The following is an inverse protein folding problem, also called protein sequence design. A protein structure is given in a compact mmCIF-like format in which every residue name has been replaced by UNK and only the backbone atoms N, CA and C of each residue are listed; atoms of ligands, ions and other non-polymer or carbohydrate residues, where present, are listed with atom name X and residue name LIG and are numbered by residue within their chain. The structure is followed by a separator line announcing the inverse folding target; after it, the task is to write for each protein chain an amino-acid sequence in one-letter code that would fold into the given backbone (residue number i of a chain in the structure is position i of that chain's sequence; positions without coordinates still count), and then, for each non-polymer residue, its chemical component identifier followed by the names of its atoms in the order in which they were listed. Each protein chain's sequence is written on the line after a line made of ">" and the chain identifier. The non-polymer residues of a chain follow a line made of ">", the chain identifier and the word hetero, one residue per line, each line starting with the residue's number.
data_IF_262289400915
#
_entry.id   IF_262289400915
#
_cell.length_a   1.000
_cell.length_b   1.000
_cell.length_c   1.000
_cell.angle_alpha   90.00
_cell.angle_beta   90.00
_cell.angle_gamma   90.00
#
_symmetry.space_group_name_H-M   'P 1'
#
loop_
_entity.id
_entity.type
_entity.pdbx_description
1 polymer ?
#
# COMPACT_ATOMS: atom_id res chain seq x y z
N UNK A 1 35.89 -56.44 34.24
CA UNK A 1 37.18 -56.34 34.05
C UNK A 1 37.41 -55.26 33.18
N UNK A 2 37.66 -53.68 33.89
CA UNK A 2 39.04 -53.70 34.41
C UNK A 2 39.48 -53.06 32.68
N UNK A 3 40.30 -52.01 32.28
CA UNK A 3 40.49 -50.79 32.79
C UNK A 3 40.82 -49.43 31.57
N UNK A 4 40.35 -48.28 31.61
CA UNK A 4 41.10 -46.89 32.38
C UNK A 4 41.99 -46.85 30.96
N UNK A 5 41.93 -45.24 30.50
CA UNK A 5 42.64 -44.17 30.43
C UNK A 5 43.50 -44.13 30.58
N UNK A 6 44.13 -43.11 29.90
CA UNK A 6 45.80 -42.17 30.10
C UNK A 6 45.50 -40.87 29.68
N UNK A 7 45.48 -39.66 30.18
CA UNK A 7 45.42 -38.30 30.02
C UNK A 7 46.86 -37.56 30.13
N UNK A 8 46.78 -36.29 29.89
CA UNK A 8 48.22 -35.07 30.42
C UNK A 8 48.40 -34.73 28.74
N UNK A 9 47.89 -33.25 28.21
CA UNK A 9 48.54 -31.92 29.14
C UNK A 9 49.65 -31.02 29.42
N UNK A 10 49.94 -29.96 29.08
CA UNK A 10 50.77 -29.12 29.17
C UNK A 10 50.91 -28.06 27.75
N UNK A 11 50.20 -26.64 28.03
CA UNK A 11 51.04 -25.35 29.00
C UNK A 11 52.05 -24.89 28.75
N UNK A 12 52.34 -24.01 28.08
CA UNK A 12 53.14 -23.25 28.20
C UNK A 12 52.74 -21.76 28.00
N UNK A 13 52.63 -20.98 28.87
CA UNK A 13 52.52 -19.19 28.37
C UNK A 13 54.06 -18.52 28.20
N UNK A 14 54.22 -17.37 27.76
CA UNK A 14 55.11 -16.00 28.00
C UNK A 14 55.32 -15.38 26.96
N UNK A 15 54.67 -14.39 26.79
CA UNK A 15 55.16 -13.07 28.07
C UNK A 15 54.40 -11.54 27.34
N UNK A 16 54.70 -10.87 28.56
CA UNK A 16 54.14 -9.49 27.66
C UNK A 16 55.50 -8.47 27.67
N UNK A 17 54.75 -7.62 26.19
CA UNK A 17 55.84 -5.89 26.76
C UNK A 17 55.17 -5.05 25.79
N UNK A 18 54.65 -3.74 26.72
CA UNK A 18 53.97 -2.42 26.27
C UNK A 18 55.12 -2.30 25.67
N UNK A 19 54.49 -0.61 25.64
CA UNK A 19 55.43 0.49 25.69
C UNK A 19 56.02 0.87 23.93
N UNK A 20 55.59 1.96 22.74
CA UNK A 20 55.72 3.11 23.02
C UNK A 20 54.63 3.63 22.22
N UNK A 21 54.00 5.02 22.57
CA UNK A 21 53.11 6.44 21.85
C UNK A 21 54.51 6.84 21.07
N UNK A 22 54.47 7.30 19.13
CA UNK A 22 54.70 8.44 19.06
C UNK A 22 54.29 8.36 17.71
N UNK A 23 53.62 10.26 17.63
CA UNK A 23 53.43 10.77 16.59
C UNK A 23 53.00 10.64 15.08
N UNK A 24 51.97 10.74 14.69
CA UNK A 24 51.70 10.90 13.40
C UNK A 24 51.21 12.48 13.32
N UNK A 25 52.12 13.65 12.98
CA UNK A 25 51.73 15.19 12.84
C UNK A 25 51.01 15.33 11.65
N UNK A 26 50.47 16.27 11.62
CA UNK A 26 49.15 17.01 10.93
C UNK A 26 50.09 17.62 9.66
N UNK A 27 49.56 17.13 8.45
CA UNK A 27 50.16 18.06 7.93
C UNK A 27 48.61 19.03 7.25
N UNK A 28 48.80 19.61 7.40
CA UNK A 28 48.05 21.24 6.69
C UNK A 28 48.04 21.79 5.75
N UNK A 29 46.60 21.47 4.73
CA UNK A 29 46.82 22.53 3.79
C UNK A 29 45.06 22.79 3.32
N UNK A 30 44.53 23.53 3.31
CA UNK A 30 43.64 23.83 2.52
C UNK A 30 42.23 23.36 2.08
N UNK A 31 41.34 23.03 3.18
CA UNK A 31 40.04 22.91 3.16
C UNK A 31 39.05 24.26 2.88
N UNK A 32 38.84 25.23 2.25
CA UNK A 32 38.21 26.17 2.40
C UNK A 32 36.70 25.78 2.94
N UNK A 33 36.26 26.91 4.53
CA UNK A 33 35.21 26.10 4.60
C UNK A 33 33.94 26.19 3.88
N UNK A 34 33.61 24.74 3.93
CA UNK A 34 31.93 25.06 3.46
C UNK A 34 31.14 25.74 4.10
N UNK A 35 30.62 26.28 3.14
CA UNK A 35 29.24 27.16 3.63
C UNK A 35 28.28 26.61 4.12
N UNK A 36 28.43 26.80 5.45
CA UNK A 36 27.68 26.44 6.68
C UNK A 36 25.74 27.43 6.34
N UNK A 37 25.07 26.38 5.65
CA UNK A 37 23.94 27.13 5.12
C UNK A 37 23.07 27.20 6.47
N UNK A 38 23.33 28.29 7.26
CA UNK A 38 22.39 28.63 8.17
C UNK A 38 20.84 27.83 8.14
N UNK A 39 20.75 27.22 8.54
CA UNK A 39 19.02 26.72 8.47
C UNK A 39 18.17 28.00 9.53
N UNK A 40 17.84 28.44 8.74
CA UNK A 40 16.54 29.40 9.56
C UNK A 40 16.36 29.31 10.90
N UNK A 41 15.89 29.67 11.97
CA UNK A 41 15.51 29.29 13.23
C UNK A 41 14.05 29.41 13.40
N UNK A 42 13.25 29.66 12.06
CA UNK A 42 11.81 29.67 11.44
C UNK A 42 11.63 28.13 10.98
N UNK A 43 12.55 27.68 10.24
CA UNK A 43 12.53 26.45 9.76
C UNK A 43 12.55 25.07 10.82
N UNK A 44 13.37 25.28 11.74
CA UNK A 44 13.71 24.58 12.80
C UNK A 44 12.38 24.39 13.84
N UNK A 45 11.74 25.43 14.38
CA UNK A 45 10.72 25.92 14.85
C UNK A 45 9.25 25.26 14.18
N UNK A 46 9.10 25.39 13.19
CA UNK A 46 8.43 24.81 11.91
C UNK A 46 8.27 23.27 11.71
N UNK A 47 9.62 23.09 11.54
CA UNK A 47 9.50 21.40 11.78
C UNK A 47 9.66 20.86 13.19
N UNK A 48 9.80 21.03 14.45
CA UNK A 48 9.16 20.97 15.66
C UNK A 48 7.99 21.27 16.08
N UNK A 49 7.00 21.67 15.22
CA UNK A 49 6.02 22.05 15.64
C UNK A 49 4.92 20.98 14.76
N UNK A 50 5.59 20.32 13.52
CA UNK A 50 4.93 19.38 12.84
C UNK A 50 5.28 17.88 13.49
N UNK A 51 7.08 17.98 14.22
CA UNK A 51 6.63 16.69 14.83
C UNK A 51 5.98 17.15 16.36
N UNK A 52 5.66 17.23 16.34
CA UNK A 52 4.71 17.86 17.76
C UNK A 52 3.19 17.07 17.92
N UNK A 53 3.08 18.01 16.42
CA UNK A 53 1.42 17.42 16.17
C UNK A 53 1.63 15.77 15.86
N UNK A 54 2.49 15.56 15.10
CA UNK A 54 2.68 14.31 14.75
C UNK A 54 2.65 12.88 15.95
N UNK A 55 3.24 13.77 17.23
CA UNK A 55 3.24 12.83 18.43
C UNK A 55 2.10 12.72 19.10
N UNK A 56 1.26 14.25 18.53
CA UNK A 56 -0.11 14.33 19.24
C UNK A 56 -1.03 13.23 18.36
N UNK A 57 -0.62 13.18 17.25
CA UNK A 57 -1.59 12.50 16.35
C UNK A 57 -1.67 11.34 16.35
N UNK A 58 -0.87 10.60 16.33
CA UNK A 58 -0.32 9.21 16.59
C UNK A 58 -0.61 8.67 18.20
N UNK A 59 -0.44 9.43 19.26
CA UNK A 59 -0.54 9.24 20.24
C UNK A 59 -2.20 9.26 20.51
N UNK A 60 -2.97 9.97 19.72
CA UNK A 60 -4.66 9.96 19.70
C UNK A 60 -5.24 8.83 19.05
N UNK A 61 -4.09 7.82 18.10
CA UNK A 61 -4.94 7.12 17.60
C UNK A 61 -4.44 5.82 18.20
N UNK A 62 -3.36 5.80 18.67
CA UNK A 62 -3.01 4.53 19.62
C UNK A 62 -3.26 4.24 20.75
N UNK A 63 -3.78 5.83 21.03
CA UNK A 63 -4.47 5.52 22.54
C UNK A 63 -5.73 5.27 22.46
N UNK A 64 -6.50 5.29 21.24
CA UNK A 64 -7.75 5.08 21.17
C UNK A 64 -8.17 3.34 21.00
N UNK A 65 -9.24 2.96 22.27
CA UNK A 65 -9.85 1.72 22.35
C UNK A 65 -9.85 1.35 20.68
N UNK A 66 -9.37 -0.13 20.50
CA UNK A 66 -9.63 -0.23 18.71
C UNK A 66 -10.90 -0.02 18.63
N UNK A 67 -11.91 0.42 17.75
CA UNK A 67 -13.31 0.03 17.78
C UNK A 67 -13.00 -0.31 15.69
N UNK A 68 -13.94 -1.43 16.10
CA UNK A 68 -14.23 -1.91 14.71
C UNK A 68 -15.07 -1.46 13.84
N UNK A 69 -14.11 -1.36 12.73
CA UNK A 69 -14.73 -0.03 11.01
C UNK A 69 -15.72 -0.79 10.89
N UNK A 70 -16.81 -2.28 11.00
CA UNK A 70 -17.32 -3.20 10.68
C UNK A 70 -17.34 -3.61 9.62
N UNK A 71 -15.79 -4.23 8.46
CA UNK A 71 -15.26 -4.98 8.43
C UNK A 71 -15.33 -6.28 8.86
N UNK A 72 -15.81 -7.52 7.69
CA UNK A 72 -16.04 -6.99 6.54
C UNK A 72 -17.34 -7.41 6.13
N UNK A 73 -18.69 -7.10 7.20
CA UNK A 73 -19.81 -7.08 7.03
C UNK A 73 -20.34 -5.56 6.37
N UNK A 74 -19.52 -4.41 6.65
CA UNK A 74 -19.74 -3.14 5.95
C UNK A 74 -18.74 -2.68 5.05
N UNK A 75 -18.42 -2.78 3.87
CA UNK A 75 -17.31 -2.43 3.24
C UNK A 75 -17.90 -1.40 2.84
N UNK A 76 -16.41 -0.37 2.17
CA UNK A 76 -16.36 0.99 1.87
C UNK A 76 -15.89 0.58 0.62
N UNK A 77 -16.29 1.11 -0.67
CA UNK A 77 -15.27 1.08 -2.09
C UNK A 77 -14.34 2.11 -2.08
N UNK A 78 -13.48 1.63 -3.09
CA UNK A 78 -11.81 2.03 -3.35
C UNK A 78 -12.47 3.39 -3.47
N UNK A 79 -12.19 4.42 -2.97
CA UNK A 79 -12.17 6.00 -3.05
C UNK A 79 -11.12 6.25 -4.41
N UNK A 80 -11.69 6.97 -5.07
CA UNK A 80 -11.50 7.58 -6.75
C UNK A 80 -9.72 8.83 -6.63
N UNK A 81 -8.95 8.80 -6.91
CA UNK A 81 -7.81 9.63 -6.68
C UNK A 81 -7.88 11.17 -7.28
N UNK A 82 -9.16 11.88 -7.30
CA UNK A 82 -9.69 13.06 -7.19
C UNK A 82 -8.96 14.22 -7.05
N UNK A 83 -7.62 14.28 -6.12
CA UNK A 83 -6.62 14.59 -5.76
C UNK A 83 -5.73 15.02 -7.05
N UNK A 84 -5.45 14.10 -7.88
CA UNK A 84 -4.39 14.31 -8.83
C UNK A 84 -5.19 14.32 -10.40
N UNK A 85 -5.39 15.14 -11.00
CA UNK A 85 -6.29 15.22 -12.26
C UNK A 85 -4.75 14.75 -13.37
N UNK A 86 -5.24 13.18 -14.03
CA UNK A 86 -4.19 13.18 -15.13
C UNK A 86 -5.16 13.24 -16.18
N UNK A 87 -4.00 13.95 -17.06
CA UNK A 87 -4.34 14.45 -18.59
C UNK A 87 -5.25 12.87 -19.33
N UNK A 88 -6.27 13.01 -19.91
CA UNK A 88 -6.57 12.09 -21.05
C UNK A 88 -6.02 11.18 -21.45
N UNK A 89 -5.59 9.83 -20.67
CA UNK A 89 -5.23 8.69 -21.00
C UNK A 89 -5.27 8.30 -22.36
N UNK A 90 -4.38 8.51 -23.51
CA UNK A 90 -5.03 7.40 -24.51
C UNK A 90 -3.87 6.35 -24.15
N UNK A 91 -4.46 4.80 -24.48
CA UNK A 91 -3.03 4.10 -24.64
C UNK A 91 -2.41 4.22 -25.80
N UNK A 92 -1.14 4.28 -25.67
CA UNK A 92 0.07 4.57 -26.76
C UNK A 92 0.82 5.81 -26.90
N UNK A 93 -0.09 7.18 -26.29
CA UNK A 93 0.75 8.29 -26.19
C UNK A 93 1.81 8.63 -25.60
N UNK A 94 3.46 8.38 -25.41
CA UNK A 94 4.64 9.03 -24.91
C UNK A 94 4.07 10.20 -23.73
N UNK A 95 4.20 10.54 -22.76
CA UNK A 95 3.97 11.54 -22.46
C UNK A 95 3.00 12.09 -21.54
N UNK A 96 2.04 11.13 -20.64
CA UNK A 96 0.96 11.67 -19.76
C UNK A 96 1.70 12.56 -18.56
N UNK A 97 0.31 13.55 -18.64
CA UNK A 97 0.87 14.64 -17.90
C UNK A 97 -0.35 14.63 -16.68
N UNK A 98 0.18 14.94 -15.39
CA UNK A 98 -0.99 15.39 -14.04
C UNK A 98 -0.51 16.89 -13.86
N UNK A 99 -1.70 17.14 -12.94
CA UNK A 99 -1.33 18.22 -11.86
C UNK A 99 -2.22 17.79 -10.88
N UNK A 100 -1.80 18.19 -9.31
CA UNK A 100 -2.47 18.21 -8.27
C UNK A 100 -3.50 19.36 -8.53
N UNK A 101 -4.41 19.46 -7.77
CA UNK A 101 -6.07 20.30 -8.24
C UNK A 101 -5.44 21.44 -6.85
N UNK A 102 -6.04 22.57 -7.29
CA UNK A 102 -5.63 23.55 -6.49
C UNK A 102 -6.10 23.51 -4.96
N UNK A 103 -7.55 22.49 -4.91
CA UNK A 103 -7.66 22.66 -3.47
C UNK A 103 -6.94 21.10 -2.70
N UNK A 104 -5.97 20.44 -3.13
CA UNK A 104 -5.47 19.15 -2.70
C UNK A 104 -5.10 19.34 -1.42
N UNK A 105 -4.67 20.28 -0.39
CA UNK A 105 -4.09 20.73 0.31
C UNK A 105 -5.31 20.82 1.54
N UNK A 106 -6.57 21.35 0.97
CA UNK A 106 -7.39 22.14 1.83
C UNK A 106 -8.69 20.75 1.79
N UNK A 107 -8.68 19.72 1.31
CA UNK A 107 -9.33 19.04 1.51
C UNK A 107 -9.38 17.03 1.76
N UNK A 108 -9.89 16.55 2.69
CA UNK A 108 -9.69 15.23 3.03
C UNK A 108 -10.23 14.02 1.86
N UNK A 109 -8.82 13.27 1.03
CA UNK A 109 -8.61 12.38 0.45
C UNK A 109 -9.93 11.36 0.60
N UNK A 110 -10.34 10.84 2.00
CA UNK A 110 -11.39 10.29 1.66
C UNK A 110 -13.10 10.60 1.56
N UNK A 111 -12.93 11.99 1.73
CA UNK A 111 -14.73 12.56 1.89
C UNK A 111 -14.57 13.71 1.00
N UNK A 112 -13.34 14.21 0.55
CA UNK A 112 -13.15 15.18 -0.42
C UNK A 112 -13.90 16.34 -0.15
N UNK A 113 -13.89 16.87 1.38
CA UNK A 113 -14.43 17.77 2.00
C UNK A 113 -13.44 18.28 2.85
N UNK A 114 -13.18 19.73 3.21
CA UNK A 114 -12.62 20.71 4.31
C UNK A 114 -12.94 20.30 5.48
N UNK A 115 -14.42 20.09 5.77
CA UNK A 115 -14.87 19.72 7.13
C UNK A 115 -15.46 18.45 6.98
N UNK A 116 -15.45 17.38 8.12
CA UNK A 116 -15.85 16.14 8.02
C UNK A 116 -17.62 15.75 8.48
N UNK A 117 -17.98 14.82 8.70
CA UNK A 117 -19.36 14.79 8.88
C UNK A 117 -19.96 14.92 10.65
N UNK A 118 -18.32 15.05 11.24
CA UNK A 118 -18.21 15.38 12.64
C UNK A 118 -18.35 16.50 12.73
N UNK A 119 -18.16 17.38 11.98
CA UNK A 119 -17.58 18.75 11.78
C UNK A 119 -16.61 19.35 11.61
N UNK A 120 -15.75 18.48 12.11
CA UNK A 120 -14.02 18.37 12.40
C UNK A 120 -13.60 19.08 11.44
N UNK A 121 -12.79 20.07 11.16
CA UNK A 121 -11.74 20.53 9.95
C UNK A 121 -10.38 20.46 10.10
N UNK A 122 -10.07 19.60 11.10
CA UNK A 122 -8.17 19.52 11.59
C UNK A 122 -8.11 18.13 10.06
N UNK A 123 -7.00 18.34 9.15
CA UNK A 123 -6.45 17.90 7.98
C UNK A 123 -5.15 17.14 8.59
N UNK A 124 -5.00 16.06 9.25
CA UNK A 124 -3.76 15.27 8.78
C UNK A 124 -2.80 14.83 7.96
N UNK A 125 -1.63 15.17 7.43
CA UNK A 125 -0.81 14.87 6.25
C UNK A 125 -0.17 13.38 6.52
N UNK A 126 -0.46 12.79 4.89
CA UNK A 126 0.15 11.46 5.12
C UNK A 126 1.85 11.91 4.87
N UNK A 127 2.39 10.44 5.66
CA UNK A 127 3.74 10.65 6.01
C UNK A 127 4.48 10.00 5.12
N UNK A 128 4.10 9.37 4.00
CA UNK A 128 4.58 8.67 3.25
C UNK A 128 4.85 9.33 2.25
N UNK A 129 6.18 8.76 1.13
CA UNK A 129 6.37 9.49 0.11
C UNK A 129 6.71 8.69 -1.20
N UNK A 130 6.44 9.31 -2.37
CA UNK A 130 6.54 8.64 -3.01
C UNK A 130 8.12 8.60 -4.13
N UNK A 131 7.99 8.05 -4.56
CA UNK A 131 8.98 7.32 -5.60
C UNK A 131 9.30 7.62 -7.11
N UNK A 132 10.26 8.83 -7.71
CA UNK A 132 10.55 8.93 -8.85
C UNK A 132 11.16 8.33 -9.61
N UNK A 133 11.05 8.38 -10.58
CA UNK A 133 11.85 7.74 -11.84
C UNK A 133 13.83 7.96 -11.78
N UNK A 134 13.18 9.86 -10.93
CA UNK A 134 14.83 10.24 -10.75
C UNK A 134 14.92 9.70 -9.32
N UNK A 135 14.87 8.18 -8.55
CA UNK A 135 14.92 8.32 -7.68
C UNK A 135 14.74 9.23 -6.03
N UNK A 136 14.25 10.65 -6.35
CA UNK A 136 14.37 11.43 -5.76
C UNK A 136 12.90 10.64 -4.91
N UNK A 137 12.56 11.51 -3.64
CA UNK A 137 11.27 10.90 -2.39
C UNK A 137 11.02 12.19 -2.13
N UNK A 138 9.69 12.18 -2.59
CA UNK A 138 8.26 13.21 -2.95
C UNK A 138 7.33 13.09 -1.80
N UNK A 139 7.27 14.19 -1.17
CA UNK A 139 6.40 14.24 0.19
C UNK A 139 5.18 13.95 -0.43
N UNK A 140 4.03 13.08 -0.14
CA UNK A 140 2.74 12.45 -0.30
C UNK A 140 2.24 14.15 0.05
N UNK A 141 0.88 14.23 -1.09
CA UNK A 141 0.54 15.31 -0.80
C UNK A 141 -1.25 14.58 -0.15
N UNK A 142 -1.65 13.69 0.35
CA UNK A 142 -2.77 12.76 0.81
C UNK A 142 -2.75 13.60 1.82
N UNK A 143 -3.95 14.33 2.21
CA UNK A 143 -4.87 14.57 3.82
C UNK A 143 -5.83 14.04 3.99
N UNK A 144 -6.23 13.87 5.42
CA UNK A 144 -7.18 13.18 5.85
C UNK A 144 -7.77 13.52 7.30
N UNK A 145 -8.76 13.70 7.54
CA UNK A 145 -9.68 13.97 8.82
C UNK A 145 -9.95 12.34 9.72
N UNK A 146 -9.14 12.65 10.90
CA UNK A 146 -8.83 11.13 11.76
C UNK A 146 -9.96 10.18 11.54
N UNK A 147 -11.43 10.96 11.76
CA UNK A 147 -12.63 10.09 11.69
C UNK A 147 -12.39 9.23 10.37
N UNK A 148 -12.41 10.09 9.18
CA UNK A 148 -12.79 9.36 7.91
C UNK A 148 -11.51 8.39 7.78
N UNK A 149 -10.29 8.36 8.04
CA UNK A 149 -8.82 7.60 8.23
C UNK A 149 -9.45 6.22 8.65
N UNK A 150 -9.88 6.06 10.28
CA UNK A 150 -10.25 5.00 10.97
C UNK A 150 -11.56 4.20 10.26
N UNK A 151 -12.53 5.47 10.06
CA UNK A 151 -13.58 4.56 8.79
C UNK A 151 -13.30 3.60 7.74
N UNK A 152 -12.49 4.30 7.21
CA UNK A 152 -11.83 3.88 5.59
C UNK A 152 -11.82 2.15 6.00
N UNK A 153 -12.22 0.90 5.08
CA UNK A 153 -12.17 0.19 5.19
C UNK A 153 -11.88 -0.44 3.98
N UNK A 154 -11.89 0.09 2.86
CA UNK A 154 -12.04 -0.72 1.31
C UNK A 154 -10.48 -1.41 1.26
N UNK A 155 -10.44 -2.73 0.86
CA UNK A 155 -9.67 -3.56 0.62
C UNK A 155 -8.98 -4.11 2.40
N UNK A 156 -9.97 -4.58 3.02
CA UNK A 156 -9.50 -4.27 4.31
C UNK A 156 -8.48 -3.50 5.24
N UNK A 157 -8.69 -1.92 4.61
CA UNK A 157 -7.37 -1.13 4.95
C UNK A 157 -7.42 -0.57 6.24
N UNK A 158 -6.69 -0.43 7.07
CA UNK A 158 -7.22 -0.44 8.68
C UNK A 158 -5.97 0.59 9.23
N UNK A 159 -5.98 2.06 9.33
CA UNK A 159 -5.45 3.07 9.47
C UNK A 159 -4.61 2.96 10.49
N UNK A 160 -5.09 2.56 11.64
CA UNK A 160 -4.30 1.85 12.81
C UNK A 160 -3.27 1.00 12.90
N UNK A 161 -2.96 -0.18 12.22
CA UNK A 161 -2.20 -0.77 11.84
C UNK A 161 -0.87 -0.27 10.79
N UNK A 162 -1.00 1.11 10.02
CA UNK A 162 -0.13 1.88 9.83
C UNK A 162 0.44 2.35 10.65
N UNK A 163 0.53 3.08 11.28
CA UNK A 163 0.89 3.51 12.96
C UNK A 163 1.38 3.00 13.94
N UNK A 164 1.52 1.32 13.50
CA UNK A 164 2.15 0.37 14.38
C UNK A 164 3.63 0.29 13.76
N UNK A 165 4.38 0.60 14.53
CA UNK A 165 6.18 0.47 14.43
C UNK A 165 6.46 -1.00 13.42
N UNK A 166 5.65 -2.28 13.45
CA UNK A 166 5.99 -2.84 12.63
C UNK A 166 5.60 -2.71 10.92
N UNK A 167 4.65 -1.82 11.05
CA UNK A 167 4.24 -1.15 9.58
C UNK A 167 4.52 0.19 9.37
N UNK A 168 5.97 0.39 9.27
CA UNK A 168 6.40 1.97 9.54
C UNK A 168 6.31 3.01 10.22
N UNK A 169 5.29 2.73 11.54
CA UNK A 169 5.02 3.81 12.58
C UNK A 169 5.02 4.96 11.70
N UNK A 170 3.96 5.09 10.78
CA UNK A 170 3.79 6.15 10.15
C UNK A 170 2.16 6.05 9.65
N UNK A 171 1.79 7.43 9.63
CA UNK A 171 0.62 7.73 9.34
C UNK A 171 0.37 7.55 8.07
N UNK A 172 0.22 6.54 7.23
CA UNK A 172 0.17 6.67 5.99
C UNK A 172 -1.17 6.55 5.14
N UNK A 173 -1.81 6.89 4.00
CA UNK A 173 -2.59 6.85 3.39
C UNK A 173 -2.63 5.27 2.54
N UNK A 174 -3.84 4.97 1.90
CA UNK A 174 -3.84 3.88 1.00
C UNK A 174 -2.98 3.57 -0.33
N UNK A 175 -2.07 4.85 -0.66
CA UNK A 175 -0.95 4.86 -1.73
C UNK A 175 0.35 3.90 -1.20
N UNK A 176 0.33 4.29 0.32
CA UNK A 176 1.72 3.84 0.50
C UNK A 176 1.48 2.06 1.54
N UNK A 177 0.26 1.61 0.83
CA UNK A 177 0.39 0.18 1.29
C UNK A 177 -0.17 -0.82 -0.10
N UNK A 178 0.24 -1.94 -0.01
CA UNK A 178 0.07 -3.12 -1.32
C UNK A 178 -1.58 -3.48 -0.89
N UNK A 179 -2.38 -2.87 -1.76
CA UNK A 179 -4.13 -3.33 -1.59
C UNK A 179 -3.88 -4.54 -1.34
N UNK A 180 -3.12 -5.25 -2.26
CA UNK A 180 -3.03 -6.66 -2.68
C UNK A 180 -3.27 -7.66 -1.19
N UNK A 181 -1.58 -7.48 -0.77
CA UNK A 181 -1.38 -7.74 0.28
C UNK A 181 -2.49 -7.32 1.31
N UNK A 182 -2.98 -6.63 1.56
CA UNK A 182 -3.50 -5.93 2.49
C UNK A 182 -4.59 -6.63 2.80
N UNK A 183 -5.34 -7.04 1.60
CA UNK A 183 -6.96 -7.92 1.23
C UNK A 183 -6.51 -8.87 1.60
N UNK A 184 -5.48 -9.99 1.26
CA UNK A 184 -5.29 -11.16 2.23
C UNK A 184 -4.13 -11.56 3.03
N UNK A 185 -4.61 -9.74 4.26
CA UNK A 185 -3.77 -10.45 5.45
C UNK A 185 -2.54 -10.55 5.82
N UNK A 186 -2.10 -9.94 4.96
CA UNK A 186 -0.76 -9.61 4.82
C UNK A 186 -0.10 -8.40 4.90
N UNK A 187 -0.52 -8.06 6.33
CA UNK A 187 -0.54 -6.46 6.65
C UNK A 187 0.96 -5.83 6.65
N UNK A 188 1.73 -6.73 7.41
CA UNK A 188 3.35 -6.26 7.68
C UNK A 188 3.96 -6.09 6.32
N UNK A 189 3.63 -6.56 5.40
CA UNK A 189 4.20 -6.88 4.20
C UNK A 189 3.94 -5.96 3.38
N UNK A 190 2.61 -5.38 3.51
CA UNK A 190 1.49 -4.53 2.98
C UNK A 190 2.19 -3.53 2.42
N UNK A 191 3.07 -3.14 3.68
CA UNK A 191 3.58 -1.63 4.01
C UNK A 191 5.11 -1.83 4.24
N UNK A 192 6.00 -2.83 3.35
CA UNK A 192 6.98 -3.01 3.10
C UNK A 192 7.42 -2.98 2.02
N UNK A 193 8.61 -2.65 1.07
CA UNK A 193 9.21 -2.51 -0.27
C UNK A 193 9.11 -1.36 -0.45
N UNK A 194 9.22 -1.39 -1.89
CA UNK A 194 8.78 -0.63 -3.52
C UNK A 194 7.17 -0.75 -4.03
N UNK A 195 6.53 0.29 -3.94
CA UNK A 195 5.10 0.30 -4.27
C UNK A 195 5.57 1.12 -5.59
N UNK A 196 4.03 0.58 -6.70
CA UNK A 196 3.16 1.45 -7.89
C UNK A 196 1.96 2.14 -7.43
N UNK A 197 1.94 3.19 -7.91
CA UNK A 197 0.31 3.71 -7.88
C UNK A 197 -0.88 3.63 -8.71
N UNK A 198 -1.57 3.14 -8.08
CA UNK A 198 -2.84 3.41 -9.19
C UNK A 198 -3.08 5.29 -9.90
N UNK A 199 -2.99 5.67 -10.82
CA UNK A 199 -3.33 7.25 -11.29
C UNK A 199 -4.82 7.52 -10.80
N UNK A 200 -5.66 6.98 -10.70
CA UNK A 200 -6.81 6.66 -11.21
C UNK A 200 -7.75 6.71 -9.42
N UNK A 201 -7.53 5.80 -8.35
CA UNK A 201 -7.83 5.16 -7.53
C UNK A 201 -6.35 5.31 -6.42
N UNK A 202 -7.27 5.45 -5.08
CA UNK A 202 -6.37 5.14 -3.63
C UNK A 202 -5.87 4.00 -3.53
N UNK A 203 -5.34 3.03 -4.36
CA UNK A 203 -4.67 1.88 -4.38
C UNK A 203 -3.00 1.82 -4.59
N UNK A 204 -2.48 1.29 -4.11
CA UNK A 204 -0.88 1.00 -4.59
C UNK A 204 -0.43 -0.47 -4.49
N UNK A 205 0.55 -1.07 -5.01
CA UNK A 205 0.94 -2.43 -5.52
C UNK A 205 2.08 -2.53 -5.09
N UNK A 206 2.82 -3.61 -4.80
CA UNK A 206 4.25 -3.89 -4.81
C UNK A 206 4.33 -3.88 -5.87
N UNK A 207 5.70 -3.16 -6.56
CA UNK A 207 6.07 -3.18 -7.98
C UNK A 207 6.37 -4.13 -8.86
N UNK A 208 6.87 -5.23 -8.31
CA UNK A 208 7.57 -6.11 -9.02
C UNK A 208 6.65 -7.27 -8.66
N UNK A 209 5.70 -7.79 -7.48
CA UNK A 209 5.17 -9.08 -7.48
C UNK A 209 3.50 -8.93 -7.46
N UNK A 210 2.88 -7.98 -7.18
CA UNK A 210 1.48 -7.72 -7.02
C UNK A 210 0.92 -6.37 -7.92
N UNK A 211 1.83 -6.49 -8.69
CA UNK A 211 0.59 -5.68 -9.98
C UNK A 211 -0.19 -6.57 -10.20
N UNK A 212 -1.47 -6.03 -10.13
CA UNK A 212 -2.31 -7.30 -10.74
C UNK A 212 -2.97 -7.17 -12.23
N UNK A 213 -3.09 -8.28 -12.84
CA UNK A 213 -3.41 -8.98 -14.13
C UNK A 213 -4.08 -7.74 -14.77
N UNK A 214 -3.87 -7.28 -15.89
CA UNK A 214 -4.51 -5.81 -16.92
C UNK A 214 -4.42 -4.67 -16.54
N UNK A 215 -2.96 -4.51 -15.29
CA UNK A 215 -3.11 -3.43 -15.66
C UNK A 215 -2.77 -2.61 -16.38
N UNK A 216 -2.39 -1.32 -16.70
CA UNK A 216 -1.47 -1.20 -17.62
C UNK A 216 -0.67 0.49 -17.12
N UNK A 217 0.51 -0.26 -17.30
CA UNK A 217 2.06 1.30 -17.14
C UNK A 217 1.45 1.99 -17.65
N UNK A 218 1.76 3.27 -16.37
CA UNK A 218 1.36 5.03 -17.10
C UNK A 218 2.76 5.52 -16.92
N UNK A 219 3.81 6.40 -17.65
CA UNK A 219 4.83 7.17 -16.87
C UNK A 219 3.99 8.47 -16.87
N UNK A 220 4.06 8.88 -15.82
CA UNK A 220 3.24 10.47 -15.27
C UNK A 220 4.22 11.19 -14.97
N UNK A 221 4.13 12.98 -16.11
CA UNK A 221 5.09 13.85 -15.38
C UNK A 221 3.89 14.29 -14.59
N UNK A 222 4.17 14.89 -13.41
CA UNK A 222 3.80 15.82 -12.49
C UNK A 222 4.02 16.59 -11.94
N UNK A 223 3.31 18.14 -12.53
CA UNK A 223 4.23 19.02 -11.98
C UNK A 223 4.00 19.43 -10.75
N UNK A 224 5.04 19.60 -9.59
CA UNK A 224 5.61 20.06 -8.74
C UNK A 224 6.18 20.92 -8.08
N UNK A 225 5.77 22.27 -7.90
CA UNK A 225 6.44 23.42 -7.61
C UNK A 225 7.20 24.10 -8.67
N UNK A 226 5.93 24.14 -9.51
CA UNK A 226 6.52 24.33 -11.86
C UNK A 226 7.84 23.61 -12.08
N UNK A 227 8.10 22.35 -11.81
CA UNK A 227 8.79 21.55 -12.25
C UNK A 227 8.03 20.34 -12.66
N UNK A 228 8.54 19.50 -13.86
CA UNK A 228 7.93 18.29 -14.07
C UNK A 228 8.56 17.32 -13.42
N UNK A 229 8.13 16.00 -13.14
CA UNK A 229 8.54 15.22 -11.87
C UNK A 229 7.97 13.69 -13.10
N UNK A 230 8.67 12.98 -13.14
CA UNK A 230 8.33 11.43 -13.84
C UNK A 230 8.14 10.69 -12.63
N UNK A 231 6.98 10.07 -12.53
CA UNK A 231 6.68 9.19 -12.11
C UNK A 231 6.25 7.77 -12.77
N UNK A 232 6.67 6.60 -12.48
CA UNK A 232 5.99 5.22 -12.89
C UNK A 232 4.83 4.76 -11.97
N UNK A 233 3.75 4.68 -12.99
CA UNK A 233 2.29 4.59 -12.32
C UNK A 233 1.76 3.44 -12.95
N UNK A 234 0.68 3.16 -12.80
CA UNK A 234 -0.64 2.15 -13.53
C UNK A 234 -1.86 2.30 -13.70
N UNK A 235 -2.49 2.47 -14.44
CA UNK A 235 -3.91 2.52 -14.43
C UNK A 235 -4.73 0.86 -14.11
N UNK A 236 -4.86 0.40 -12.85
CA UNK A 236 -5.27 -0.79 -12.06
C UNK A 236 -6.21 -1.40 -12.77
N UNK A 237 -6.89 -2.71 -12.96
CA UNK A 237 -7.90 -3.36 -13.84
C UNK A 237 -9.15 -2.86 -13.40
N UNK A 238 -9.58 -2.35 -12.08
CA UNK A 238 -11.45 -1.51 -11.77
C UNK A 238 -11.38 -0.47 -12.32
N UNK A 239 -10.52 -0.08 -12.96
CA UNK A 239 -10.75 1.46 -14.26
C UNK A 239 -11.29 1.08 -16.01
N UNK A 240 -11.20 -0.44 -16.24
CA UNK A 240 -12.02 -1.33 -17.08
C UNK A 240 -13.08 -1.64 -17.06
N UNK A 241 -13.94 -1.37 -17.89
CA UNK A 241 -15.32 -1.91 -17.70
C UNK A 241 -14.97 -4.08 -18.30
N UNK A 242 -14.68 -4.25 -17.19
CA UNK A 242 -14.38 -5.84 -17.83
C UNK A 242 -16.00 -6.14 -18.33
N UNK A 243 -15.73 -6.70 -19.78
CA UNK A 243 -16.82 -7.48 -20.56
C UNK A 243 -16.84 -8.79 -19.75
N UNK A 244 -16.99 -9.52 -19.41
CA UNK A 244 -17.02 -11.12 -18.99
C UNK A 244 -17.03 -12.31 -19.85
N UNK A 245 -15.80 -12.49 -20.39
CA UNK A 245 -15.42 -13.41 -21.19
C UNK A 245 -14.63 -14.81 -20.58
N UNK A 246 -15.71 -15.61 -20.67
CA UNK A 246 -15.82 -16.88 -19.87
C UNK A 246 -16.85 -17.48 -19.99
N UNK A 247 -16.84 -19.10 -19.41
CA UNK A 247 -17.78 -19.63 -18.67
C UNK A 247 -17.79 -19.47 -17.10
N UNK A 248 -18.43 -19.55 -16.25
CA UNK A 248 -18.51 -19.61 -14.70
C UNK A 248 -17.93 -20.99 -14.02
N UNK A 249 -17.12 -20.27 -13.11
CA UNK A 249 -16.65 -21.56 -12.38
C UNK A 249 -18.21 -22.36 -11.48
N UNK A 250 -17.76 -23.81 -11.57
CA UNK A 250 -19.19 -24.32 -11.23
C UNK A 250 -19.06 -25.25 -9.70
N UNK A 251 -18.36 -24.18 -9.22
CA UNK A 251 -17.94 -24.28 -7.44
C UNK A 251 -18.06 -22.96 -7.30
N UNK A 252 -18.80 -22.96 -5.75
CA UNK A 252 -18.54 -21.62 -5.08
C UNK A 252 -17.14 -21.11 -4.83
N UNK A 253 -16.63 -20.21 -4.61
CA UNK A 253 -15.60 -19.11 -4.67
C UNK A 253 -15.01 -19.74 -3.08
N UNK A 254 -16.08 -19.81 -2.06
CA UNK A 254 -15.66 -19.47 -0.97
C UNK A 254 -15.87 -20.59 -0.19
N UNK A 255 -16.46 -22.12 -1.04
CA UNK A 255 -16.88 -23.39 -0.04
C UNK A 255 -16.79 -24.37 -0.93
N UNK A 256 -16.10 -23.99 -1.86
CA UNK A 256 -16.00 -25.05 -3.26
C UNK A 256 -17.40 -26.04 -3.65
N UNK A 257 -18.98 -26.23 -3.02
CA UNK A 257 -19.76 -26.61 -3.24
C UNK A 257 -20.22 -26.65 -4.57
N UNK A 258 -21.19 -26.97 -5.32
CA UNK A 258 -21.41 -26.76 -6.66
C UNK A 258 -22.80 -26.41 -6.90
N UNK A 259 -23.90 -26.83 -5.44
CA UNK A 259 -25.02 -26.75 -5.81
C UNK A 259 -25.63 -25.02 -5.50
N UNK A 260 -27.04 -24.67 -5.59
CA UNK A 260 -27.21 -23.59 -5.95
C UNK A 260 -26.35 -22.03 -5.87
N UNK A 261 -25.69 -21.83 -6.91
CA UNK A 261 -24.62 -21.32 -7.39
C UNK A 261 -25.19 -19.85 -7.89
N UNK A 262 -24.86 -18.77 -7.27
CA UNK A 262 -24.86 -17.70 -8.06
C UNK A 262 -24.05 -17.32 -8.90
N UNK A 263 -24.36 -16.68 -10.35
CA UNK A 263 -23.17 -16.34 -10.87
C UNK A 263 -22.82 -14.85 -10.98
N UNK A 264 -21.19 -14.56 -10.51
CA UNK A 264 -20.95 -13.09 -10.62
C UNK A 264 -21.25 -12.71 -11.80
N UNK A 265 -22.12 -11.60 -11.84
CA UNK A 265 -22.22 -10.61 -13.29
C UNK A 265 -20.82 -9.84 -13.62
N UNK A 266 -19.78 -9.68 -12.77
CA UNK A 266 -18.53 -8.89 -13.25
C UNK A 266 -17.53 -9.66 -13.37
N UNK A 267 -17.05 -11.05 -13.27
CA UNK A 267 -16.38 -12.26 -13.46
C UNK A 267 -16.83 -13.48 -13.32
N UNK A 268 -15.76 -14.17 -13.91
CA UNK A 268 -16.07 -15.85 -14.02
C UNK A 268 -16.09 -16.52 -12.49
N UNK A 269 -16.61 -15.60 -11.58
CA UNK A 269 -16.62 -16.80 -10.28
C UNK A 269 -17.99 -17.14 -10.04
N UNK A 270 -18.27 -17.92 -9.25
CA UNK A 270 -19.40 -18.54 -8.70
C UNK A 270 -19.89 -18.53 -7.14
N UNK A 271 -20.81 -18.00 -6.49
CA UNK A 271 -20.71 -18.04 -5.39
C UNK A 271 -22.29 -18.28 -4.75
N UNK A 272 -22.33 -18.98 -3.24
CA UNK A 272 -23.71 -18.83 -2.22
C UNK A 272 -23.59 -17.38 -1.77
N UNK A 273 -24.69 -17.30 -1.56
CA UNK A 273 -25.47 -15.95 -0.76
C UNK A 273 -25.60 -16.32 0.52
N UNK A 274 -24.97 -17.24 1.09
CA UNK A 274 -24.55 -17.93 2.84
C UNK A 274 -22.91 -17.44 3.17
N UNK A 275 -22.34 -17.49 1.76
CA UNK A 275 -21.12 -17.66 2.13
C UNK A 275 -20.96 -16.25 1.85
N UNK A 276 -21.34 -15.54 1.91
CA UNK A 276 -21.26 -13.76 1.44
C UNK A 276 -21.43 -13.58 2.84
N UNK A 277 -20.04 -12.69 3.47
CA UNK A 277 -19.73 -12.19 5.13
C UNK A 277 -20.56 -10.79 4.41
N UNK A 278 -19.80 -9.96 3.60
CA UNK A 278 -20.24 -8.66 3.15
C UNK A 278 -21.43 -8.73 3.38
N UNK A 279 -22.35 -7.59 3.75
CA UNK A 279 -23.75 -7.60 4.01
C UNK A 279 -24.06 -5.91 3.15
N UNK A 280 -22.91 -4.87 3.16
CA UNK A 280 -23.16 -3.50 2.57
C UNK A 280 -21.70 -3.22 2.14
N UNK A 281 -22.29 -2.39 0.93
CA UNK A 281 -21.31 -1.65 0.06
C UNK A 281 -21.64 -0.27 0.60
N UNK A 282 -20.89 0.84 1.06
CA UNK A 282 -21.14 2.39 1.19
C UNK A 282 -22.22 2.19 1.92
N UNK A 283 -22.65 1.33 3.06
CA UNK A 283 -23.98 1.52 3.50
C UNK A 283 -24.98 1.38 2.66
N UNK A 284 -25.19 0.46 1.19
CA UNK A 284 -26.11 0.23 0.62
C UNK A 284 -26.17 -1.19 0.50
N UNK A 285 -27.62 -1.94 1.04
CA UNK A 285 -26.88 -3.54 0.57
C UNK A 285 -26.44 -3.99 -0.64
N UNK A 286 -25.56 -5.40 -0.72
CA UNK A 286 -24.87 -5.43 -1.77
C UNK A 286 -25.62 -6.04 -2.85
N UNK A 287 -25.45 -5.70 -4.42
CA UNK A 287 -26.02 -6.72 -5.32
C UNK A 287 -26.07 -7.99 -5.08
N UNK A 288 -27.30 -8.73 -5.50
CA UNK A 288 -27.89 -9.73 -5.07
C UNK A 288 -26.75 -10.68 -6.13
N UNK A 289 -26.50 -10.04 -7.14
CA UNK A 289 -25.15 -10.83 -8.46
C UNK A 289 -24.10 -10.98 -8.46
N UNK A 290 -23.06 -10.14 -7.28
CA UNK A 290 -21.74 -9.69 -7.19
C UNK A 290 -20.94 -10.59 -6.34
N UNK A 291 -19.97 -11.05 -6.61
CA UNK A 291 -19.11 -12.26 -5.53
C UNK A 291 -18.46 -11.16 -4.99
N UNK A 292 -17.97 -11.56 -3.42
CA UNK A 292 -17.38 -10.68 -2.42
C UNK A 292 -16.15 -10.75 -3.06
N UNK A 293 -15.02 -11.45 -3.54
CA UNK A 293 -14.05 -10.80 -4.01
C UNK A 293 -14.15 -9.05 -5.13
N UNK A 294 -15.44 -9.44 -6.18
CA UNK A 294 -15.71 -8.28 -6.65
C UNK A 294 -16.03 -6.43 -6.20
N UNK A 295 -16.80 -6.91 -4.53
CA UNK A 295 -17.22 -6.16 -3.86
C UNK A 295 -15.76 -5.14 -3.44
N UNK A 296 -14.66 -6.32 -2.65
CA UNK A 296 -13.72 -5.98 -1.94
C UNK A 296 -12.62 -5.30 -3.03
N UNK A 297 -12.94 -5.38 -4.61
CA UNK A 297 -12.02 -4.92 -5.36
C UNK A 297 -10.74 -5.87 -5.62
N UNK A 298 -11.11 -7.03 -5.39
CA UNK A 298 -9.60 -8.13 -5.32
C UNK A 298 -9.34 -8.23 -6.61
N UNK A 299 -7.93 -8.17 -7.16
CA UNK A 299 -7.59 -8.67 -8.45
C UNK A 299 -6.37 -9.28 -8.13
N UNK A 300 -6.85 -10.43 -9.27
CA UNK A 300 -5.56 -11.40 -9.77
C UNK A 300 -4.36 -10.85 -10.17
N UNK A 301 -3.01 -11.79 -9.20
CA UNK A 301 -2.10 -10.86 -9.95
C UNK A 301 -1.28 -11.35 -10.80
N UNK A 302 -0.32 -10.73 -11.57
CA UNK A 302 0.51 -11.39 -12.54
C UNK A 302 0.80 -12.46 -12.04
N UNK A 303 0.88 -13.89 -12.85
CA UNK A 303 1.66 -15.39 -13.21
C UNK A 303 1.77 -15.54 -11.85
N UNK A 304 0.07 -15.78 -11.03
CA UNK A 304 -0.24 -16.54 -10.12
C UNK A 304 -0.98 -18.06 -10.30
N UNK A 305 -0.51 -18.81 -10.28
CA UNK A 305 -0.61 -20.21 -10.99
C UNK A 305 -1.76 -20.39 -10.52
N UNK A 306 -3.30 -20.89 -11.62
CA UNK A 306 -4.05 -21.23 -11.44
C UNK A 306 -4.41 -22.82 -11.00
N UNK A 307 -5.16 -23.40 -9.81
CA UNK A 307 -5.49 -24.59 -10.62
C UNK A 307 -6.58 -24.82 -11.07
N UNK A 308 -6.43 -25.18 -12.08
CA UNK A 308 -8.04 -25.44 -13.06
C UNK A 308 -8.41 -26.71 -12.27
N UNK A 309 -9.77 -27.30 -12.51
CA UNK A 309 -10.34 -28.38 -12.39
C UNK A 309 -10.98 -28.73 -13.67
N UNK A 310 -10.28 -29.34 -14.55
CA UNK A 310 -10.57 -30.30 -15.78
C UNK A 310 -11.24 -31.12 -15.22
N UNK A 311 -12.24 -31.21 -16.33
CA UNK A 311 -13.62 -32.30 -16.29
C UNK A 311 -13.48 -33.16 -16.94
N UNK A 312 -13.80 -34.44 -16.53
CA UNK A 312 -13.39 -35.72 -17.38
C UNK A 312 -13.43 -35.94 -18.82
N UNK A 313 -14.32 -35.51 -19.53
CA UNK A 313 -14.77 -36.00 -20.49
C UNK A 313 -13.67 -35.54 -21.91
N UNK A 314 -12.41 -35.71 -21.92
CA UNK A 314 -11.27 -35.81 -22.67
C UNK A 314 -11.24 -37.03 -23.43
N UNK A 315 -11.94 -38.20 -22.94
CA UNK A 315 -11.84 -39.42 -23.47
C UNK A 315 -12.32 -39.83 -25.19
N UNK A 316 -12.85 -38.30 -25.82
CA UNK A 316 -13.56 -38.29 -26.82
C UNK A 316 -12.86 -37.63 -27.89
N UNK A 317 -12.03 -36.50 -27.44
CA UNK A 317 -11.09 -35.63 -28.17
C UNK A 317 -9.58 -36.53 -29.05
N UNK A 318 -8.78 -37.49 -29.24
CA UNK A 318 -8.34 -38.18 -30.36
C UNK A 318 -9.24 -38.47 -31.74
N UNK A 319 -9.82 -38.29 -31.71
CA UNK A 319 -10.73 -38.14 -33.22
C UNK A 319 -11.25 -36.95 -33.66
N UNK A 320 -10.94 -35.72 -34.10
CA UNK A 320 -11.00 -34.73 -34.74
C UNK A 320 -9.42 -34.37 -35.63
#
# INVERSE_FOLDING_TARGET
>A
MTRKQDSIRGVEQEQENDEEQQDLKEDSADRSPLNEIKENAQSRAQEESLRTIYRNNLKKILDRQFEPNGYPENLMSHVAREFLKVESYKPKEEGTTAEYLPDTDTKCVFCFKAVDSSGDAELMPCQGQMGSIEKRKIACRSKFHANCAIKYNAGSFLFQYSALPECQGKLQCPLHCCSLCNNEHYKQVAYAGEMTECALCLRAFHKELCIPAGSKNLDVEIKIEGRGVQFEMIVCPAHFTKKKTGKHIAACDECQNTKDLIKCSTCVRSFHKECQDVKTLDGQPIPADKCEKCLAGDAVRYDVPVLVRWSDNIANLAEV
#
